data_IF_547753882421
#
_entry.id   IF_547753882421
#
_cell.length_a   1.000
_cell.length_b   1.000
_cell.length_c   1.000
_cell.angle_alpha   90.00
_cell.angle_beta   90.00
_cell.angle_gamma   90.00
#
_symmetry.space_group_name_H-M   'P 1'
#
loop_
_entity.id
_entity.type
_entity.pdbx_description
1 polymer ?
#
# COMPACT_ATOMS: atom_id res chain seq x y z
N UNK A 1 -11.84 29.67 -17.84
CA UNK A 1 -11.93 29.92 -16.45
C UNK A 1 -12.22 30.85 -15.27
N UNK A 2 -12.61 30.91 -14.67
CA UNK A 2 -12.70 32.49 -13.86
C UNK A 2 -11.78 32.09 -12.54
N UNK A 3 -11.12 32.82 -11.91
CA UNK A 3 -10.05 32.65 -10.73
C UNK A 3 -10.70 32.35 -10.00
N UNK A 4 -9.93 31.12 -8.63
CA UNK A 4 -11.01 30.59 -7.49
C UNK A 4 -9.40 29.61 -7.23
N UNK A 5 -9.35 29.42 -5.98
CA UNK A 5 -8.75 28.75 -4.82
C UNK A 5 -8.16 27.52 -5.64
N UNK A 6 -8.79 26.80 -6.63
CA UNK A 6 -8.00 25.57 -7.08
C UNK A 6 -7.62 26.22 -9.04
N UNK A 7 -7.94 27.25 -9.16
CA UNK A 7 -7.27 28.04 -10.44
C UNK A 7 -7.14 29.25 -10.48
N UNK A 8 -5.85 30.04 -11.37
CA UNK A 8 -5.56 31.00 -11.27
C UNK A 8 -4.63 31.55 -12.63
N UNK A 9 -5.15 32.73 -13.68
CA UNK A 9 -4.07 32.83 -14.71
C UNK A 9 -3.29 34.27 -14.37
N UNK A 10 -2.23 34.06 -14.08
CA UNK A 10 -1.65 35.50 -14.16
C UNK A 10 -1.62 36.21 -15.88
N UNK A 11 -2.55 36.66 -16.62
CA UNK A 11 -2.34 36.99 -18.16
C UNK A 11 -1.27 38.37 -18.29
N UNK A 12 -0.93 38.80 -16.94
CA UNK A 12 0.03 40.22 -17.06
C UNK A 12 1.35 39.66 -16.95
N UNK A 13 1.75 39.27 -16.30
CA UNK A 13 2.85 38.17 -16.21
C UNK A 13 3.62 38.24 -18.06
N UNK A 14 5.28 38.90 -17.63
CA UNK A 14 5.46 38.52 -18.83
C UNK A 14 6.06 36.66 -19.04
N UNK A 15 6.24 36.46 -18.40
CA UNK A 15 6.57 34.87 -18.79
C UNK A 15 5.12 33.69 -19.16
N UNK A 16 3.89 34.32 -19.37
CA UNK A 16 2.76 34.06 -19.62
C UNK A 16 2.69 33.54 -21.04
N UNK A 17 2.18 32.65 -21.46
CA UNK A 17 2.37 31.24 -20.71
C UNK A 17 3.87 30.78 -20.52
N UNK A 18 3.99 30.12 -19.11
CA UNK A 18 5.68 29.86 -18.99
C UNK A 18 6.33 28.21 -19.47
N UNK A 19 4.74 27.68 -20.37
CA UNK A 19 5.08 26.77 -21.36
C UNK A 19 4.52 26.75 -22.40
N UNK A 20 4.72 25.91 -23.58
CA UNK A 20 3.74 25.85 -24.63
C UNK A 20 2.73 25.05 -24.46
N UNK A 21 1.73 25.59 -24.32
CA UNK A 21 0.16 24.94 -25.15
C UNK A 21 -0.48 25.36 -25.76
N UNK A 22 -1.47 24.42 -26.13
CA UNK A 22 -2.28 24.47 -26.71
C UNK A 22 -3.30 25.64 -26.90
N UNK A 23 -3.87 25.34 -25.68
CA UNK A 23 -4.92 25.99 -25.30
C UNK A 23 -4.61 26.76 -23.68
N UNK A 24 -4.02 27.86 -24.09
CA UNK A 24 -3.71 29.39 -23.30
C UNK A 24 -5.39 29.23 -21.83
N UNK A 25 -6.22 29.29 -22.57
CA UNK A 25 -7.45 29.36 -21.73
C UNK A 25 -7.62 28.55 -20.14
N UNK A 26 -6.82 27.25 -20.32
CA UNK A 26 -6.79 26.26 -19.59
C UNK A 26 -5.52 26.40 -18.47
N UNK A 27 -4.67 27.37 -19.04
CA UNK A 27 -3.84 27.25 -18.23
C UNK A 27 -3.27 28.19 -16.55
N UNK A 28 -3.34 26.88 -15.99
CA UNK A 28 -3.14 27.01 -14.16
C UNK A 28 -1.84 27.74 -13.87
N UNK A 29 -1.89 29.24 -13.50
CA UNK A 29 -0.69 29.68 -12.99
C UNK A 29 -0.71 29.41 -11.27
N UNK A 30 -1.62 28.34 -10.89
CA UNK A 30 -1.75 28.74 -9.06
C UNK A 30 0.12 28.13 -8.34
N UNK A 31 0.54 27.02 -9.13
CA UNK A 31 1.50 26.54 -8.84
C UNK A 31 3.06 26.77 -10.00
N UNK A 32 3.31 28.46 -10.54
CA UNK A 32 4.05 29.52 -10.72
C UNK A 32 4.94 28.61 -10.89
N UNK A 33 5.96 28.11 -9.24
CA UNK A 33 6.81 26.93 -9.23
C UNK A 33 6.20 25.52 -8.91
N UNK A 34 6.93 24.43 -9.53
CA UNK A 34 6.10 23.39 -9.45
C UNK A 34 6.75 22.34 -7.65
N UNK A 35 5.62 22.89 -7.21
CA UNK A 35 6.26 22.61 -5.28
C UNK A 35 6.65 20.43 -5.23
N UNK A 36 6.51 20.31 -6.57
CA UNK A 36 6.95 18.43 -6.63
C UNK A 36 8.56 18.33 -7.45
N UNK A 37 8.81 19.66 -7.34
CA UNK A 37 10.02 19.94 -8.30
C UNK A 37 11.18 18.89 -7.70
N UNK A 38 11.32 18.70 -6.14
CA UNK A 38 12.22 18.13 -5.64
C UNK A 38 11.44 16.44 -5.16
N UNK A 39 10.48 15.98 -5.85
CA UNK A 39 10.12 14.58 -5.36
C UNK A 39 10.53 13.76 -6.55
N UNK A 40 11.58 12.49 -6.28
CA UNK A 40 11.87 11.72 -6.82
C UNK A 40 10.49 10.80 -7.89
N UNK A 41 9.50 10.41 -6.79
CA UNK A 41 8.08 9.89 -7.68
C UNK A 41 7.64 11.19 -7.99
N UNK A 42 7.85 11.29 -8.95
CA UNK A 42 6.49 12.94 -9.44
C UNK A 42 5.55 12.46 -10.13
N UNK A 43 4.31 13.41 -9.62
CA UNK A 43 3.32 13.09 -10.48
C UNK A 43 3.26 13.30 -11.85
N UNK A 44 4.25 14.41 -12.32
CA UNK A 44 4.57 15.00 -13.60
C UNK A 44 5.21 14.04 -14.32
N UNK A 45 5.29 14.54 -15.84
CA UNK A 45 6.58 13.98 -16.19
C UNK A 45 7.98 14.66 -16.68
N UNK A 46 8.35 14.87 -15.95
CA UNK A 46 9.94 15.47 -15.91
C UNK A 46 10.74 14.85 -17.22
N UNK A 47 11.39 15.34 -17.89
CA UNK A 47 12.55 14.80 -18.31
C UNK A 47 14.07 15.09 -17.48
N UNK A 48 14.85 13.96 -17.94
CA UNK A 48 16.44 13.97 -17.10
C UNK A 48 17.64 14.21 -18.20
N UNK A 49 18.67 15.29 -17.31
CA UNK A 49 19.21 15.42 -17.89
C UNK A 49 21.00 15.19 -16.98
N UNK A 50 21.69 14.90 -17.76
CA UNK A 50 23.04 14.17 -17.09
C UNK A 50 24.44 15.55 -16.85
N UNK A 51 24.39 16.20 -15.74
CA UNK A 51 25.16 16.67 -15.80
C UNK A 51 27.03 16.62 -16.27
N UNK A 52 27.62 17.66 -16.19
CA UNK A 52 29.18 17.00 -16.71
C UNK A 52 29.91 16.25 -15.51
N UNK A 53 29.54 16.50 -14.33
CA UNK A 53 29.51 15.67 -13.36
C UNK A 53 28.83 14.41 -12.65
N UNK A 54 28.07 13.96 -13.76
CA UNK A 54 27.41 12.46 -13.73
C UNK A 54 26.29 12.95 -12.88
N UNK A 55 25.92 13.58 -12.40
CA UNK A 55 24.78 14.46 -11.82
C UNK A 55 23.51 14.21 -12.41
N UNK A 56 22.31 13.70 -11.92
CA UNK A 56 20.67 13.64 -12.70
C UNK A 56 19.99 14.86 -12.06
N UNK A 57 19.84 15.61 -13.02
CA UNK A 57 19.03 17.34 -12.59
C UNK A 57 18.03 16.45 -13.80
N UNK A 58 16.99 16.93 -13.48
CA UNK A 58 15.33 17.18 -13.33
C UNK A 58 14.89 18.50 -14.28
N UNK A 59 14.33 18.32 -15.17
CA UNK A 59 14.02 19.34 -16.18
C UNK A 59 12.65 19.17 -17.00
N UNK A 60 11.91 20.30 -16.25
CA UNK A 60 10.34 20.81 -16.27
C UNK A 60 9.77 20.76 -17.36
N UNK A 61 10.55 21.50 -18.26
CA UNK A 61 10.90 22.70 -19.23
C UNK A 61 9.43 21.96 -19.92
N UNK A 62 9.49 21.16 -20.16
CA UNK A 62 7.94 20.26 -20.84
C UNK A 62 7.18 19.67 -20.27
N UNK A 63 7.12 19.58 -19.16
CA UNK A 63 6.11 19.35 -18.52
C UNK A 63 4.64 20.24 -17.55
N UNK A 64 3.91 20.14 -17.82
CA UNK A 64 2.38 20.62 -17.63
C UNK A 64 1.63 20.29 -16.70
N UNK A 65 2.05 19.29 -16.16
CA UNK A 65 1.19 19.39 -14.55
C UNK A 65 0.56 20.43 -13.57
N UNK A 66 1.37 20.88 -13.29
CA UNK A 66 1.23 21.75 -12.30
C UNK A 66 0.30 23.23 -13.03
N UNK A 67 0.18 23.12 -14.28
CA UNK A 67 -0.60 23.96 -15.49
C UNK A 67 -1.73 23.61 -15.46
N UNK A 68 -2.21 22.23 -15.33
CA UNK A 68 -3.63 21.55 -15.45
C UNK A 68 -4.57 21.87 -14.45
N UNK A 69 -5.49 22.87 -14.52
CA UNK A 69 -6.56 23.11 -13.59
C UNK A 69 -7.01 21.30 -12.59
N UNK A 70 -7.25 20.73 -13.39
CA UNK A 70 -7.74 19.30 -13.06
C UNK A 70 -6.63 19.00 -11.70
N UNK A 71 -5.49 19.31 -11.66
CA UNK A 71 -4.40 18.55 -10.90
C UNK A 71 -3.86 18.95 -9.86
N UNK A 72 -5.36 20.47 -9.68
CA UNK A 72 -4.78 20.99 -8.35
C UNK A 72 -5.11 20.27 -7.07
N UNK A 73 -5.80 19.45 -6.81
CA UNK A 73 -6.45 18.38 -6.17
C UNK A 73 -5.54 16.93 -5.57
N UNK A 74 -4.22 16.88 -6.58
CA UNK A 74 -3.69 16.11 -6.68
C UNK A 74 -2.02 16.44 -5.92
N UNK A 75 -1.87 17.65 -6.52
CA UNK A 75 -0.57 18.10 -6.02
C UNK A 75 -1.17 18.55 -4.45
N UNK A 76 -1.76 19.03 -4.34
CA UNK A 76 -2.00 19.75 -2.69
C UNK A 76 -2.15 17.97 -1.87
N UNK A 77 -3.01 16.61 -2.08
CA UNK A 77 -3.06 15.81 -1.93
C UNK A 77 -1.10 14.89 -1.72
N UNK A 78 -0.89 15.24 -2.70
CA UNK A 78 0.93 15.04 -2.80
C UNK A 78 2.01 15.26 -1.76
N UNK A 79 1.46 17.13 -1.52
CA UNK A 79 2.55 17.59 -0.58
C UNK A 79 1.64 17.98 0.92
N UNK A 80 0.44 17.44 1.12
CA UNK A 80 -0.20 17.27 2.26
C UNK A 80 0.32 15.30 2.59
N UNK A 81 1.25 14.51 2.21
CA UNK A 81 1.15 12.64 2.56
C UNK A 81 1.78 13.32 3.11
N UNK A 82 1.54 12.55 4.56
CA UNK A 82 2.09 12.20 5.70
C UNK A 82 2.29 10.68 5.75
N UNK A 83 3.45 9.92 5.05
CA UNK A 83 4.23 8.82 5.03
C UNK A 83 4.90 8.52 6.73
N UNK A 84 4.42 7.44 7.07
CA UNK A 84 4.62 7.02 8.28
C UNK A 84 5.64 5.29 8.22
N UNK A 85 6.93 5.49 8.44
CA UNK A 85 7.38 4.58 8.34
C UNK A 85 7.52 3.90 9.94
N UNK A 86 7.16 2.41 9.77
CA UNK A 86 7.06 1.49 10.67
C UNK A 86 8.10 0.50 10.48
N UNK A 87 8.92 -0.08 11.88
CA UNK A 87 10.27 -0.98 11.61
C UNK A 87 9.36 -2.10 12.98
N UNK A 88 8.82 -3.01 12.44
CA UNK A 88 8.16 -3.77 12.99
C UNK A 88 9.24 -5.18 13.01
N UNK A 89 10.01 -5.73 14.82
CA UNK A 89 10.62 -6.51 14.88
C UNK A 89 10.10 -7.90 14.52
N UNK A 90 10.30 -8.97 13.74
CA UNK A 90 9.51 -10.11 14.02
C UNK A 90 10.02 -11.02 15.01
N UNK A 91 11.32 -10.63 15.90
CA UNK A 91 11.12 -11.82 16.81
C UNK A 91 10.30 -11.11 17.78
N UNK A 92 9.54 -10.14 17.82
CA UNK A 92 8.54 -10.20 18.98
C UNK A 92 7.45 -10.89 18.81
N UNK A 93 7.20 -11.44 17.36
CA UNK A 93 6.09 -12.12 16.90
C UNK A 93 6.35 -13.56 16.36
N UNK A 94 7.69 -14.28 16.91
CA UNK A 94 7.94 -15.17 16.84
C UNK A 94 7.13 -16.72 16.91
N UNK A 95 6.44 -16.53 17.89
CA UNK A 95 5.46 -17.46 18.50
C UNK A 95 4.17 -17.48 17.91
N UNK A 96 3.74 -15.94 17.01
CA UNK A 96 2.46 -16.10 16.45
C UNK A 96 2.88 -16.63 14.95
N UNK A 97 3.98 -16.18 14.24
CA UNK A 97 4.51 -16.94 13.20
C UNK A 97 4.83 -18.08 12.97
N UNK A 98 5.11 -19.00 14.00
CA UNK A 98 4.89 -19.77 14.09
C UNK A 98 3.76 -20.91 14.14
N UNK A 99 2.77 -20.34 14.90
CA UNK A 99 1.38 -20.84 14.72
C UNK A 99 0.83 -20.31 13.89
N UNK A 100 1.18 -19.18 12.94
CA UNK A 100 0.38 -19.04 11.60
C UNK A 100 1.21 -20.14 10.34
N UNK A 101 2.32 -20.13 10.50
CA UNK A 101 2.73 -21.04 9.46
C UNK A 101 1.94 -22.92 9.80
N UNK A 102 2.01 -23.24 10.91
CA UNK A 102 1.67 -24.24 11.50
C UNK A 102 0.45 -24.52 10.75
N UNK A 103 -0.59 -23.34 10.87
CA UNK A 103 -1.95 -23.45 10.18
C UNK A 103 -2.00 -23.23 8.36
N UNK A 104 -0.95 -22.85 8.13
CA UNK A 104 -0.70 -22.75 6.76
C UNK A 104 -0.13 -23.95 6.01
N UNK A 105 0.60 -24.85 6.96
CA UNK A 105 1.23 -26.04 6.25
C UNK A 105 0.50 -27.72 6.85
N UNK A 106 -0.89 -27.13 7.48
CA UNK A 106 -2.16 -28.15 7.94
C UNK A 106 -1.02 -29.52 8.90
N UNK A 107 0.31 -29.48 9.46
CA UNK A 107 0.81 -29.94 9.95
C UNK A 107 0.27 -30.58 11.41
N UNK A 108 -0.35 -30.23 11.73
CA UNK A 108 -1.80 -30.37 12.94
C UNK A 108 -2.74 -32.09 12.49
N UNK A 109 -2.84 -31.32 11.03
CA UNK A 109 -3.89 -32.88 10.05
C UNK A 109 -3.01 -33.56 9.61
N UNK A 110 -1.32 -34.50 9.85
CA UNK A 110 -0.54 -35.08 9.56
C UNK A 110 -0.27 -36.25 10.62
N UNK A 111 -0.02 -37.45 10.00
CA UNK A 111 0.26 -38.50 11.02
C UNK A 111 1.66 -37.98 11.89
N UNK A 112 1.49 -38.95 13.41
CA UNK A 112 2.31 -37.90 14.08
C UNK A 112 3.81 -38.63 14.11
N UNK A 113 4.81 -39.35 13.20
CA UNK A 113 5.75 -39.14 13.02
C UNK A 113 6.01 -38.14 11.86
N UNK A 114 5.42 -37.71 10.73
CA UNK A 114 5.63 -37.09 9.75
C UNK A 114 5.51 -35.87 10.52
N UNK A 115 4.92 -35.37 11.65
CA UNK A 115 4.42 -34.00 12.33
C UNK A 115 5.59 -33.84 12.72
N UNK A 116 6.55 -34.61 13.23
CA UNK A 116 7.76 -34.35 14.16
C UNK A 116 9.18 -34.11 13.02
N UNK A 117 9.03 -34.79 12.10
CA UNK A 117 9.63 -33.88 11.12
C UNK A 117 9.81 -32.66 10.75
N UNK A 118 8.44 -32.41 10.10
CA UNK A 118 8.21 -31.30 9.56
C UNK A 118 8.11 -30.31 10.68
N UNK A 119 7.99 -30.39 12.25
CA UNK A 119 7.88 -29.59 12.94
C UNK A 119 9.69 -29.21 13.24
N UNK A 120 10.80 -30.09 13.08
CA UNK A 120 12.17 -29.88 13.01
C UNK A 120 12.08 -29.16 11.99
N UNK A 121 11.64 -28.81 10.70
CA UNK A 121 11.90 -28.41 9.99
C UNK A 121 11.75 -26.61 9.91
N UNK A 122 10.03 -26.69 10.05
CA UNK A 122 9.63 -25.11 10.96
C UNK A 122 10.53 -24.37 12.02
N UNK A 123 11.23 -25.16 12.90
CA UNK A 123 11.94 -24.87 13.48
C UNK A 123 13.51 -24.20 13.11
N UNK A 124 13.73 -25.08 12.19
CA UNK A 124 15.18 -24.83 11.38
C UNK A 124 15.10 -23.53 10.51
N UNK A 125 13.93 -23.08 10.23
CA UNK A 125 13.56 -21.88 8.89
C UNK A 125 13.51 -20.78 9.77
N UNK A 126 12.19 -21.04 10.87
CA UNK A 126 12.22 -20.07 12.18
C UNK A 126 13.85 -19.48 12.41
N UNK A 127 14.50 -20.32 13.40
CA UNK A 127 15.89 -20.33 13.89
C UNK A 127 16.98 -19.29 12.46
N UNK A 128 16.75 -20.44 11.56
CA UNK A 128 17.70 -19.90 10.34
C UNK A 128 17.67 -18.47 9.67
N UNK A 129 16.35 -18.10 9.62
CA UNK A 129 16.06 -16.50 9.28
C UNK A 129 16.06 -15.79 10.01
N UNK A 130 16.22 -15.92 11.04
CA UNK A 130 15.87 -15.40 12.48
C UNK A 130 17.35 -14.72 13.23
N UNK A 131 18.36 -15.51 12.42
CA UNK A 131 19.57 -15.55 12.96
C UNK A 131 20.20 -15.32 12.04
N UNK A 132 20.46 -15.27 10.52
CA UNK A 132 20.72 -15.21 9.55
C UNK A 132 20.75 -13.38 9.06
N UNK A 133 19.29 -12.90 9.35
CA UNK A 133 19.44 -11.15 9.38
C UNK A 133 20.40 -10.94 10.98
N UNK A 134 21.38 -10.80 10.01
CA UNK A 134 22.56 -9.82 10.76
C UNK A 134 21.83 -8.20 10.93
N UNK A 135 21.48 -7.76 11.86
CA UNK A 135 21.09 -6.43 12.37
C UNK A 135 19.78 -6.28 12.61
N UNK A 136 18.47 -6.56 11.91
CA UNK A 136 17.04 -6.29 12.01
C UNK A 136 16.51 -7.72 11.65
N UNK A 137 15.63 -8.60 12.28
CA UNK A 137 14.93 -9.24 11.89
C UNK A 137 13.45 -7.98 11.59
N UNK A 138 13.51 -6.48 11.14
CA UNK A 138 12.45 -6.03 10.75
C UNK A 138 12.02 -6.04 9.84
N UNK A 139 10.72 -5.86 9.77
CA UNK A 139 9.70 -5.75 8.40
C UNK A 139 9.70 -3.99 8.37
N UNK A 140 9.94 -3.02 7.72
CA UNK A 140 9.37 -2.14 7.42
C UNK A 140 7.95 -1.97 6.75
N UNK A 141 7.19 -0.90 7.06
CA UNK A 141 5.94 -1.16 6.88
C UNK A 141 5.77 0.53 7.13
N UNK A 142 5.43 1.05 5.54
CA UNK A 142 5.43 2.47 4.90
C UNK A 142 3.25 2.30 4.99
N UNK A 143 3.42 3.53 6.26
CA UNK A 143 1.57 4.03 5.99
C UNK A 143 1.58 5.60 5.63
N UNK A 144 0.28 5.51 4.85
CA UNK A 144 0.15 6.65 4.82
C UNK A 144 -1.60 6.88 4.91
N UNK A 145 -1.77 8.06 5.76
CA UNK A 145 -3.17 8.24 6.04
C UNK A 145 -4.05 8.92 4.76
N UNK A 146 -5.60 8.72 5.01
CA UNK A 146 -6.06 9.17 3.65
C UNK A 146 -7.88 9.83 4.64
N UNK A 147 -8.33 10.58 3.95
CA UNK A 147 -9.68 11.46 4.79
C UNK A 147 -10.63 10.43 4.07
N UNK A 148 -11.64 10.26 5.07
CA UNK A 148 -12.73 9.35 4.73
C UNK A 148 -13.86 9.79 3.39
N UNK A 149 -13.52 11.18 3.07
CA UNK A 149 -14.13 11.78 1.43
C UNK A 149 -13.53 11.04 0.47
N UNK A 150 -11.92 10.50 0.42
CA UNK A 150 -11.66 8.93 -0.26
C UNK A 150 -12.87 7.65 -0.04
N UNK A 151 -13.70 7.61 0.24
CA UNK A 151 -14.09 6.55 0.96
C UNK A 151 -15.96 6.42 0.18
N UNK A 152 -16.04 6.01 -0.99
CA UNK A 152 -17.32 5.54 -1.40
C UNK A 152 -18.31 4.09 -1.56
N UNK A 153 -19.33 4.25 -1.36
CA UNK A 153 -19.84 2.63 -2.02
C UNK A 153 -19.61 1.85 -2.60
N UNK A 154 -18.66 1.34 -2.62
CA UNK A 154 -17.95 -0.05 -3.38
C UNK A 154 -16.82 0.71 -4.24
N UNK A 155 -15.93 1.60 -4.00
CA UNK A 155 -14.72 1.99 -4.41
C UNK A 155 -13.98 2.91 -3.95
N UNK A 156 -12.59 3.35 -3.74
CA UNK A 156 -11.92 4.26 -3.08
C UNK A 156 -12.20 5.46 -4.27
N UNK A 157 -11.87 6.81 -3.93
CA UNK A 157 -11.22 7.90 -5.03
C UNK A 157 -10.42 8.45 -4.49
N UNK A 158 -8.80 7.90 -5.22
CA UNK A 158 -7.67 9.28 -4.76
C UNK A 158 -7.57 9.65 -5.69
N UNK A 159 -7.49 10.74 -5.69
CA UNK A 159 -6.83 11.93 -7.04
C UNK A 159 -7.75 11.82 -8.34
N UNK A 160 -9.02 11.72 -8.18
CA UNK A 160 -9.89 11.80 -9.12
C UNK A 160 -9.69 10.18 -10.18
N UNK A 161 -9.16 9.32 -9.33
CA UNK A 161 -9.20 7.83 -9.88
C UNK A 161 -10.03 7.09 -9.21
N UNK A 162 -10.76 5.99 -9.36
CA UNK A 162 -11.80 5.33 -9.25
C UNK A 162 -11.01 3.90 -8.97
N UNK A 163 -10.74 3.02 -7.67
CA UNK A 163 -9.88 2.11 -7.07
C UNK A 163 -11.51 1.07 -6.88
N UNK A 164 -11.89 -0.01 -7.77
CA UNK A 164 -12.91 -0.52 -7.29
C UNK A 164 -12.56 -1.62 -5.82
N UNK A 165 -13.71 -1.86 -4.92
CA UNK A 165 -13.63 -2.28 -3.44
C UNK A 165 -14.90 -2.80 -3.35
N UNK A 166 -15.53 -3.58 -3.85
CA UNK A 166 -16.82 -3.75 -3.41
C UNK A 166 -17.04 -4.50 -1.98
N UNK A 167 -16.71 -4.94 -1.35
CA UNK A 167 -17.02 -5.02 -0.18
C UNK A 167 -17.78 -3.54 0.65
N UNK A 168 -17.14 -2.34 0.49
CA UNK A 168 -16.99 -1.17 0.61
C UNK A 168 -18.93 -0.73 0.28
N UNK A 169 -19.46 -1.50 -0.71
CA UNK A 169 -20.97 -1.62 -0.27
C UNK A 169 -21.95 -1.78 0.98
N UNK A 170 -21.26 -2.47 1.51
CA UNK A 170 -21.77 -3.66 2.86
C UNK A 170 -21.49 -2.14 3.82
N UNK A 171 -20.70 -1.50 3.70
CA UNK A 171 -19.91 -0.58 4.87
C UNK A 171 -21.19 0.00 4.99
N UNK A 172 -21.51 1.33 6.17
CA UNK A 172 -21.85 2.49 6.80
C UNK A 172 -20.72 3.13 6.57
N UNK A 173 -20.67 3.44 5.49
CA UNK A 173 -19.14 4.65 4.91
C UNK A 173 -19.01 6.08 5.74
N UNK A 174 -20.65 6.42 6.51
CA UNK A 174 -20.67 7.16 7.07
C UNK A 174 -20.28 7.58 8.24
N UNK A 175 -19.71 6.44 8.97
CA UNK A 175 -19.26 5.99 10.13
C UNK A 175 -17.83 5.78 10.18
N UNK A 176 -16.80 5.84 9.41
CA UNK A 176 -15.49 5.78 9.22
C UNK A 176 -14.83 7.18 9.27
N UNK A 177 -14.25 6.97 9.88
CA UNK A 177 -13.30 8.27 10.35
C UNK A 177 -12.11 8.77 9.60
N UNK A 178 -11.67 7.96 9.17
CA UNK A 178 -10.75 7.83 7.98
C UNK A 178 -9.79 6.67 7.35
N UNK A 179 -8.86 6.43 6.64
CA UNK A 179 -8.27 5.41 6.47
C UNK A 179 -6.73 5.26 6.16
N UNK A 180 -6.30 4.08 5.98
CA UNK A 180 -4.98 4.15 5.59
C UNK A 180 -3.94 3.56 4.61
N UNK A 181 -3.62 3.74 3.64
CA UNK A 181 -2.96 3.29 2.87
C UNK A 181 -1.52 1.86 3.60
N UNK A 182 -1.32 1.17 3.19
CA UNK A 182 0.21 0.80 3.67
C UNK A 182 0.67 -0.37 2.59
N UNK A 183 1.72 -0.33 2.80
CA UNK A 183 2.87 -0.93 1.68
C UNK A 183 3.92 -1.76 2.61
N UNK A 184 4.47 -2.87 2.41
CA UNK A 184 5.67 -3.60 2.82
C UNK A 184 5.74 -4.97 1.91
N UNK A 185 6.69 -5.79 2.77
CA UNK A 185 7.10 -7.17 1.66
C UNK A 185 7.39 -8.35 2.90
N UNK A 186 7.18 -9.23 3.10
CA UNK A 186 7.61 -10.36 3.62
C UNK A 186 9.09 -10.62 3.58
N UNK A 187 10.28 -11.19 4.85
CA UNK A 187 11.38 -11.03 4.59
C UNK A 187 12.20 -11.32 3.32
N UNK A 188 12.90 -10.90 2.60
CA UNK A 188 13.58 -11.76 1.27
C UNK A 188 14.47 -13.04 1.81
N UNK A 189 14.13 -14.21 1.41
CA UNK A 189 14.15 -15.24 1.50
C UNK A 189 15.02 -16.06 -0.08
N UNK A 190 16.09 -16.69 0.28
CA UNK A 190 16.94 -17.19 -0.74
C UNK A 190 16.46 -18.27 -1.27
N UNK A 191 14.99 -18.21 -2.06
CA UNK A 191 14.67 -19.54 -2.44
C UNK A 191 15.54 -20.49 -3.30
N UNK A 192 16.74 -20.01 -4.19
CA UNK A 192 17.14 -20.47 -5.13
C UNK A 192 18.16 -21.56 -4.79
N UNK A 193 18.65 -21.55 -3.26
CA UNK A 193 19.87 -22.18 -2.93
C UNK A 193 19.40 -22.68 -1.80
N UNK A 194 17.70 -23.03 -1.75
CA UNK A 194 17.15 -23.79 -0.91
C UNK A 194 17.76 -25.52 -1.31
N UNK A 195 18.18 -26.11 -0.12
CA UNK A 195 18.58 -27.56 -0.22
C UNK A 195 17.79 -28.63 -0.97
N UNK A 196 16.43 -28.26 -0.62
CA UNK A 196 15.18 -29.35 -1.02
C UNK A 196 13.88 -28.24 -1.28
N UNK A 197 12.80 -28.64 -2.19
CA UNK A 197 12.24 -28.16 -2.58
C UNK A 197 11.02 -28.24 -1.61
N UNK A 198 11.63 -28.97 -0.28
CA UNK A 198 10.96 -28.93 0.75
C UNK A 198 10.85 -27.79 1.41
N UNK A 199 12.22 -27.22 1.76
CA UNK A 199 12.90 -26.01 2.55
C UNK A 199 12.36 -25.07 1.55
N UNK A 200 12.30 -25.16 0.35
CA UNK A 200 11.42 -23.92 -0.71
C UNK A 200 9.99 -23.40 -0.76
N UNK A 201 9.47 -24.70 -0.33
CA UNK A 201 8.14 -24.59 0.52
C UNK A 201 7.69 -24.13 1.45
N UNK A 202 8.77 -24.81 2.70
CA UNK A 202 8.13 -23.80 4.09
C UNK A 202 8.65 -22.57 3.66
N UNK A 203 9.47 -21.95 2.91
CA UNK A 203 10.47 -20.49 2.95
C UNK A 203 9.10 -19.92 2.70
N UNK A 204 8.56 -20.62 1.39
CA UNK A 204 7.49 -19.40 0.97
C UNK A 204 5.97 -19.52 1.74
N UNK A 205 5.63 -20.38 2.42
CA UNK A 205 4.62 -20.82 3.58
C UNK A 205 5.27 -19.73 4.85
N UNK A 206 6.42 -19.29 5.18
CA UNK A 206 6.87 -18.54 5.86
C UNK A 206 6.98 -16.96 5.51
N UNK A 207 6.92 -16.86 4.68
CA UNK A 207 6.69 -15.42 4.03
C UNK A 207 5.17 -15.28 4.35
N UNK A 208 4.60 -15.99 3.58
CA UNK A 208 2.93 -15.95 4.07
C UNK A 208 2.62 -15.63 5.55
N UNK A 209 3.38 -16.62 6.07
CA UNK A 209 2.82 -16.49 7.51
C UNK A 209 3.66 -14.76 8.13
N UNK A 210 4.25 -14.74 7.81
CA UNK A 210 4.68 -13.09 8.18
C UNK A 210 3.58 -11.60 7.66
N UNK A 211 3.47 -11.95 6.43
CA UNK A 211 2.49 -11.03 6.04
C UNK A 211 1.06 -11.10 6.91
N UNK A 212 0.90 -12.37 6.73
CA UNK A 212 -0.91 -12.74 8.12
C UNK A 212 -0.31 -12.21 9.40
N UNK A 213 0.87 -12.37 10.17
CA UNK A 213 0.72 -11.80 11.39
C UNK A 213 1.53 -10.34 11.40
N UNK A 214 1.93 -9.68 10.39
CA UNK A 214 1.90 -8.43 10.43
C UNK A 214 1.03 -7.51 10.02
N UNK A 215 -0.37 -8.19 9.04
CA UNK A 215 -1.25 -7.15 8.83
C UNK A 215 -2.22 -7.44 10.16
N UNK A 216 -2.15 -8.76 11.10
CA UNK A 216 -3.17 -8.17 12.42
C UNK A 216 -2.55 -7.76 13.61
N UNK A 217 -1.33 -7.63 13.42
CA UNK A 217 -0.25 -6.51 13.77
C UNK A 217 -0.75 -5.32 13.22
N UNK A 218 -0.69 -4.97 12.35
CA UNK A 218 -1.05 -3.70 11.82
C UNK A 218 -2.75 -2.67 12.35
N UNK A 219 -3.36 -3.90 12.22
CA UNK A 219 -5.03 -3.78 12.93
C UNK A 219 -5.27 -3.38 14.29
N UNK A 220 -4.39 -3.69 14.92
CA UNK A 220 -4.00 -3.69 16.91
C UNK A 220 -3.07 -2.29 16.68
N UNK A 221 -2.32 -2.02 15.96
CA UNK A 221 -1.95 -1.13 15.94
C UNK A 221 -2.39 0.40 15.53
N UNK A 222 -3.40 0.14 14.68
CA UNK A 222 -3.84 1.34 14.15
C UNK A 222 -5.25 1.64 15.34
N UNK A 223 -5.71 1.00 15.53
CA UNK A 223 -6.97 0.76 17.09
C UNK A 223 -6.21 1.88 17.49
N UNK A 224 -5.11 1.33 18.56
CA UNK A 224 -4.53 1.76 19.53
C UNK A 224 -3.98 3.24 19.01
N UNK A 225 -3.81 3.86 17.72
CA UNK A 225 -3.19 4.70 17.45
C UNK A 225 -4.40 5.70 17.38
N UNK A 226 -5.29 5.73 17.02
CA UNK A 226 -6.29 6.53 16.63
C UNK A 226 -7.23 6.93 17.81
N UNK A 227 -6.99 6.77 19.10
CA UNK A 227 -7.18 6.99 19.95
C UNK A 227 -6.79 6.24 21.50
N UNK A 228 -6.33 6.95 22.62
CA UNK A 228 -6.45 6.28 23.51
C UNK A 228 -6.93 6.44 24.82
N UNK A 229 -8.58 6.90 24.50
CA UNK A 229 -9.36 7.25 25.55
C UNK A 229 -10.42 6.11 24.72
N UNK A 230 -11.18 6.45 23.62
CA UNK A 230 -12.16 5.78 23.09
C UNK A 230 -11.58 4.42 22.41
N UNK A 231 -12.25 3.23 22.88
CA UNK A 231 -12.41 2.05 21.32
C UNK A 231 -12.29 2.29 20.23
N UNK A 232 -10.91 2.43 19.18
CA UNK A 232 -11.79 2.41 17.84
C UNK A 232 -11.22 1.42 16.99
N UNK A 233 -11.81 0.97 15.73
CA UNK A 233 -12.29 -0.38 15.45
C UNK A 233 -11.46 -0.30 14.18
N UNK A 234 -10.17 -1.14 13.65
CA UNK A 234 -9.76 -1.46 12.35
C UNK A 234 -10.63 -2.48 11.54
N UNK A 235 -10.90 -2.11 10.30
CA UNK A 235 -11.54 -3.22 9.21
C UNK A 235 -9.84 -4.04 8.96
N UNK A 236 -10.30 -5.28 8.50
CA UNK A 236 -9.50 -6.42 8.17
C UNK A 236 -8.88 -5.71 7.03
N UNK A 237 -7.80 -6.06 6.51
CA UNK A 237 -6.64 -5.12 5.16
C UNK A 237 -7.97 -5.64 3.97
N UNK A 238 -7.91 -4.44 2.99
CA UNK A 238 -8.79 -4.81 2.08
C UNK A 238 -8.20 -4.24 0.96
N UNK A 239 -7.55 -5.14 -0.26
CA UNK A 239 -6.21 -4.50 -1.02
C UNK A 239 -6.26 -5.35 -2.04
N UNK A 240 -5.57 -4.97 -3.31
CA UNK A 240 -5.66 -6.24 -4.70
C UNK A 240 -5.93 -8.02 -4.41
N UNK A 241 -6.36 -8.47 -4.82
CA UNK A 241 -7.10 -9.93 -5.55
C UNK A 241 -8.26 -10.05 -4.85
N UNK A 242 -8.46 -9.73 -3.28
CA UNK A 242 -9.57 -10.03 -1.84
C UNK A 242 -10.37 -8.61 -1.47
N UNK A 243 -11.59 -9.05 -1.40
CA UNK A 243 -12.72 -7.93 -0.81
C UNK A 243 -13.30 -7.32 -2.11
N UNK A 244 -12.97 -7.67 -3.44
CA UNK A 244 -13.62 -7.29 -4.56
C UNK A 244 -12.65 -6.15 -5.44
N UNK A 245 -11.57 -6.12 -4.54
CA UNK A 245 -10.42 -4.99 -5.62
C UNK A 245 -9.24 -6.10 -6.86
N UNK A 246 -9.40 -5.20 -7.46
CA UNK A 246 -9.10 -5.72 -9.05
C UNK A 246 -7.46 -5.99 -8.20
N UNK A 247 -6.49 -6.12 -9.25
CA UNK A 247 -5.21 -6.21 -9.39
C UNK A 247 -4.40 -5.26 -10.19
N UNK A 248 -5.08 -4.54 -10.98
CA UNK A 248 -4.97 -3.19 -11.40
C UNK A 248 -4.87 -2.07 -10.82
N UNK A 249 -5.40 -2.22 -9.44
CA UNK A 249 -5.41 -1.27 -8.30
C UNK A 249 -3.80 -1.55 -7.96
N UNK A 250 -3.07 -2.42 -7.61
CA UNK A 250 -1.79 -2.50 -7.24
C UNK A 250 -0.64 -1.16 -7.83
N UNK A 251 -0.64 -0.78 -8.77
CA UNK A 251 0.33 0.64 -9.76
C UNK A 251 -0.46 1.81 -9.31
N UNK A 252 -1.82 1.46 -8.91
CA UNK A 252 -2.60 2.73 -8.60
C UNK A 252 -2.27 3.15 -6.89
N UNK A 253 -2.70 1.93 -6.26
CA UNK A 253 -2.06 2.64 -4.61
C UNK A 253 -0.61 2.70 -4.56
N UNK A 254 0.18 1.66 -5.04
CA UNK A 254 1.65 2.27 -5.01
C UNK A 254 1.78 3.19 -5.18
N UNK A 255 1.40 3.92 -6.64
CA UNK A 255 1.47 5.14 -7.16
C UNK A 255 1.15 6.58 -5.95
N UNK A 256 0.59 6.36 -4.94
CA UNK A 256 -0.24 7.11 -4.27
C UNK A 256 1.17 7.53 -3.17
N UNK A 257 1.75 6.92 -2.54
CA UNK A 257 2.75 6.42 -1.34
C UNK A 257 4.31 6.36 -2.17
N UNK A 258 5.26 6.45 -1.09
CA UNK A 258 6.84 6.37 -2.04
C UNK A 258 7.05 5.16 -1.69
N UNK A 259 6.15 3.81 -2.00
CA UNK A 259 6.97 2.37 -1.28
C UNK A 259 8.39 1.70 -1.61
N UNK A 260 9.19 2.69 -1.87
CA UNK A 260 10.37 2.73 -2.30
C UNK A 260 11.15 2.67 -0.54
N UNK A 261 10.52 3.38 -0.11
CA UNK A 261 11.00 3.39 1.62
C UNK A 261 11.19 2.11 2.39
N UNK A 262 10.24 1.20 2.02
CA UNK A 262 10.13 0.17 2.17
C UNK A 262 10.63 -1.07 1.68
N UNK A 263 11.45 -0.68 0.73
CA UNK A 263 11.64 -1.89 -0.26
C UNK A 263 10.73 -2.17 -1.48
N UNK A 264 9.42 -1.98 -1.82
CA UNK A 264 8.49 -2.56 -2.17
C UNK A 264 8.60 -0.89 -3.47
N UNK A 265 8.54 -2.27 -4.81
CA UNK A 265 8.32 -0.93 -5.92
C UNK A 265 7.30 -1.90 -7.00
N UNK A 266 7.05 -1.24 -8.29
CA UNK A 266 6.06 -1.98 -9.32
C UNK A 266 7.04 -1.97 -10.96
N UNK A 267 7.23 -3.63 -11.12
CA UNK A 267 8.25 -3.48 -12.49
C UNK A 267 6.92 -3.54 -13.79
N UNK A 268 5.83 -3.57 -13.79
CA UNK A 268 5.24 -3.58 -14.77
C UNK A 268 3.80 -5.18 -14.85
N UNK A 269 4.56 -5.90 -14.25
CA UNK A 269 4.00 -7.21 -13.96
C UNK A 269 3.50 -7.81 -12.48
N UNK A 270 4.37 -7.23 -11.54
CA UNK A 270 4.44 -7.68 -10.01
C UNK A 270 4.92 -6.83 -9.68
N UNK A 271 4.32 -6.90 -7.68
CA UNK A 271 5.41 -5.77 -6.39
C UNK A 271 6.55 -7.15 -6.93
N UNK A 272 8.11 -5.98 -6.80
CA UNK A 272 9.17 -6.61 -6.10
C UNK A 272 9.59 -5.68 -4.99
N UNK A 273 9.63 -6.92 -3.98
CA UNK A 273 9.68 -8.16 -3.48
C UNK A 273 8.66 -9.21 -4.29
N UNK A 274 8.49 -9.99 -4.55
CA UNK A 274 7.39 -10.58 -5.19
C UNK A 274 6.55 -11.02 -3.40
N UNK A 275 6.71 -11.20 -2.39
CA UNK A 275 6.11 -11.51 -1.56
C UNK A 275 6.24 -9.96 -0.63
N UNK A 276 5.58 -9.36 -1.53
CA UNK A 276 5.22 -7.62 -1.15
C UNK A 276 3.56 -7.35 -1.09
N UNK A 277 3.26 -6.69 -0.22
CA UNK A 277 1.58 -6.85 -0.01
C UNK A 277 1.17 -4.93 -0.08
N UNK A 278 0.29 -4.32 -0.78
CA UNK A 278 -0.54 -3.34 -0.81
C UNK A 278 -1.87 -3.49 -0.60
N UNK A 279 -2.18 -2.31 0.28
CA UNK A 279 -3.97 -2.06 0.60
C UNK A 279 -4.45 -0.89 1.59
N UNK A 280 -5.38 -1.27 2.01
CA UNK A 280 -6.17 -0.09 3.51
C UNK A 280 -6.66 -0.71 4.24
N UNK A 281 -6.12 0.09 4.91
CA UNK A 281 -7.22 -0.46 6.24
C UNK A 281 -8.12 1.11 6.69
N UNK A 282 -9.26 0.91 7.36
CA UNK A 282 -10.34 1.74 7.12
C UNK A 282 -10.52 1.53 9.25
N UNK A 283 -10.55 2.77 9.16
CA UNK A 283 -11.25 3.46 11.33
C UNK A 283 -12.56 3.46 11.58
N UNK A 284 -12.91 3.10 11.88
CA UNK A 284 -14.19 3.67 12.73
C UNK A 284 -14.45 3.88 14.31
N UNK A 285 -15.69 4.83 14.73
CA UNK A 285 -15.67 4.46 16.28
C UNK A 285 -17.10 3.33 16.90
N UNK A 286 -16.86 2.25 15.79
CA UNK A 286 -17.74 1.66 16.38
C UNK A 286 -17.70 0.36 14.95
N UNK A 287 -17.71 -0.64 15.71
CA UNK A 287 -17.80 -1.43 14.93
C UNK A 287 -18.68 -2.26 13.63
N UNK A 288 -18.20 -1.78 12.74
CA UNK A 288 -19.15 -1.89 11.44
C UNK A 288 -18.34 -2.64 10.36
N UNK A 289 -17.39 -3.33 10.62
CA UNK A 289 -16.52 -4.01 10.41
C UNK A 289 -16.67 -6.01 10.38
N UNK A 290 -17.71 -5.88 11.24
CA UNK A 290 -18.60 -7.31 11.59
C UNK A 290 -18.86 -7.93 10.02
N UNK A 291 -17.80 -8.43 9.40
CA UNK A 291 -17.80 -9.25 8.06
C UNK A 291 -18.39 -10.31 8.15
N UNK A 292 -19.64 -10.74 7.69
CA UNK A 292 -19.83 -12.59 7.58
C UNK A 292 -18.33 -13.31 7.33
N UNK A 293 -18.71 -14.74 8.30
CA UNK A 293 -17.54 -15.95 8.69
C UNK A 293 -16.49 -15.99 7.00
N UNK A 294 -17.69 -15.91 6.17
CA UNK A 294 -17.59 -16.06 4.39
C UNK A 294 -16.50 -15.25 3.95
N UNK A 295 -16.09 -14.42 4.44
CA UNK A 295 -15.46 -13.26 3.87
C UNK A 295 -13.84 -13.51 4.52
N UNK A 296 -13.95 -14.16 5.88
CA UNK A 296 -12.86 -13.94 6.73
C UNK A 296 -11.60 -14.55 6.06
N UNK A 297 -11.62 -15.40 4.76
CA UNK A 297 -10.89 -16.75 4.26
C UNK A 297 -10.53 -16.52 2.79
N UNK A 298 -11.94 -15.32 2.40
CA UNK A 298 -11.86 -15.08 0.94
C UNK A 298 -10.56 -14.60 0.27
N UNK A 299 -10.23 -15.47 -0.79
CA UNK A 299 -8.74 -15.17 -1.65
C UNK A 299 -9.54 -13.84 -3.10
N UNK A 300 -10.34 -13.65 -2.81
CA UNK A 300 -10.93 -12.88 -3.91
C UNK A 300 -11.19 -13.11 -5.62
N UNK A 301 -11.86 -12.55 -6.30
CA UNK A 301 -10.93 -12.69 -7.70
C UNK A 301 -11.86 -11.03 -7.96
N UNK A 302 -11.66 -10.37 -9.13
CA UNK A 302 -11.79 -9.53 -9.89
C UNK A 302 -13.17 -8.97 -10.93
N UNK A 303 -13.76 -10.37 -10.41
CA UNK A 303 -15.20 -10.69 -10.27
C UNK A 303 -16.02 -9.94 -9.16
N UNK A 304 -15.37 -10.27 -8.13
CA UNK A 304 -16.30 -10.41 -6.35
C UNK A 304 -16.46 -11.28 -6.16
N UNK A 305 -16.55 -12.36 -4.93
CA UNK A 305 -17.21 -12.99 -4.23
C UNK A 305 -18.57 -12.51 -4.62
N UNK A 306 -19.71 -13.85 -4.58
CA UNK A 306 -20.93 -13.96 -4.56
C UNK A 306 -21.12 -13.28 -3.13
N UNK A 307 -20.24 -13.02 -2.16
CA UNK A 307 -20.65 -12.09 -0.98
C UNK A 307 -20.27 -11.14 -1.14
N UNK A 308 -19.40 -10.39 -1.92
CA UNK A 308 -19.31 -9.20 -2.14
C UNK A 308 -20.38 -8.52 -3.25
N UNK A 309 -21.01 -9.38 -3.98
CA UNK A 309 -21.72 -8.78 -4.61
C UNK A 309 -23.12 -8.60 -3.67
N UNK A 310 -23.33 -9.11 -2.82
CA UNK A 310 -24.78 -8.92 -2.77
C UNK A 310 -25.28 -7.58 -2.35
N UNK A 311 -26.29 -7.18 -3.69
CA UNK A 311 -27.27 -5.84 -3.43
C UNK A 311 -26.92 -4.62 -2.89
#
# INVERSE_FOLDING_TARGET
MENSYKFFQNTQCEFFPCHKVEKVENFNCMFCYCPLYREERCLGNPEYVISRKGQRIKDCSNCLLVHQPEMYDMVIGRLQREDELLHIDLRKLKTQVKERLMQITHINEIDADMKYEHQINIDRILDGVMKDMSGSCAVDVLLQEFAPECICPGYFTFCGKKIECGILTQLDISLIDKGYIYAFHAPVVDLENTGSVLDQYYMEAFQVACIDVIRGWLQGYLERKNSVYEKKYCSPSFGPGYYGMGMEAVPELLGLMDASQVGVSWNGECMSPKMSLVGTYLIAGEDVFEIDSDCRDCIGHSGGCEFCIKH
#
